data_IF_340366260744
#
_entry.id   IF_340366260744
#
_cell.length_a   1.000
_cell.length_b   1.000
_cell.length_c   1.000
_cell.angle_alpha   90.00
_cell.angle_beta   90.00
_cell.angle_gamma   90.00
#
_symmetry.space_group_name_H-M   'P 1'
#
loop_
_entity.id
_entity.type
_entity.pdbx_description
1 polymer ?
#
# COMPACT_ATOMS: atom_id res chain seq x y z
N UNK A 1 -31.43 -16.14 28.69
CA UNK A 1 -30.64 -14.67 28.42
C UNK A 1 -30.38 -14.94 26.68
N UNK A 2 -30.87 -14.48 25.86
CA UNK A 2 -30.28 -14.19 24.01
C UNK A 2 -28.98 -13.16 24.64
N UNK A 3 -27.69 -13.51 24.66
CA UNK A 3 -26.78 -12.46 24.01
C UNK A 3 -26.97 -11.66 22.77
N UNK A 4 -26.91 -10.58 23.01
CA UNK A 4 -27.65 -9.62 22.03
C UNK A 4 -26.07 -9.33 21.16
N UNK A 5 -25.47 -10.33 20.15
CA UNK A 5 -24.30 -10.27 19.61
C UNK A 5 -24.46 -9.03 19.10
N UNK A 6 -23.77 -7.94 19.68
CA UNK A 6 -23.75 -6.41 19.13
C UNK A 6 -22.55 -6.68 17.56
N UNK A 7 -23.18 -7.27 16.51
CA UNK A 7 -22.48 -7.17 15.50
C UNK A 7 -22.28 -5.44 15.10
N UNK A 8 -21.09 -5.25 16.07
CA UNK A 8 -20.53 -4.05 15.64
C UNK A 8 -19.83 -3.63 14.23
N UNK A 9 -20.73 -3.28 13.49
CA UNK A 9 -20.48 -2.68 12.00
C UNK A 9 -19.25 -2.10 12.05
N UNK A 10 -18.04 -2.76 11.44
CA UNK A 10 -16.82 -1.93 11.62
C UNK A 10 -16.90 -0.97 10.24
N UNK A 11 -16.78 0.41 10.37
CA UNK A 11 -16.57 1.14 9.13
C UNK A 11 -15.35 0.88 8.34
N UNK A 12 -15.71 1.29 7.00
CA UNK A 12 -15.16 0.76 6.28
C UNK A 12 -13.81 1.54 6.33
N UNK A 13 -13.48 2.76 7.01
CA UNK A 13 -12.48 3.54 7.19
C UNK A 13 -11.53 2.53 8.42
N UNK A 14 -12.20 2.13 9.70
CA UNK A 14 -11.71 1.42 10.40
C UNK A 14 -10.88 0.39 10.18
N UNK A 15 -11.58 -1.12 9.44
CA UNK A 15 -11.16 -1.55 8.34
C UNK A 15 -9.65 -2.00 7.60
N UNK A 16 -9.87 -0.33 7.31
CA UNK A 16 -8.57 0.61 5.92
C UNK A 16 -7.70 0.41 7.27
N UNK A 17 -7.69 1.14 8.65
CA UNK A 17 -6.79 1.37 9.09
C UNK A 17 -6.11 -0.09 10.07
N UNK A 18 -7.04 -0.64 10.41
CA UNK A 18 -6.54 -1.68 10.93
C UNK A 18 -5.64 -2.41 9.72
N UNK A 19 -6.27 -2.75 8.75
CA UNK A 19 -5.32 -3.48 7.60
C UNK A 19 -4.14 -2.94 7.14
N UNK A 20 -4.04 -1.42 7.90
CA UNK A 20 -3.05 -0.41 7.29
C UNK A 20 -1.74 -0.78 8.99
N UNK A 21 -2.46 -0.79 10.17
CA UNK A 21 -1.96 -1.28 11.66
C UNK A 21 -1.49 -2.48 10.95
N UNK A 22 -2.22 -3.47 10.48
CA UNK A 22 -1.54 -4.74 10.65
C UNK A 22 -0.59 -5.05 9.54
N UNK A 23 -0.37 -4.21 8.40
CA UNK A 23 0.31 -4.47 7.26
C UNK A 23 1.82 -4.20 7.92
N UNK A 24 2.54 -5.35 7.15
CA UNK A 24 3.81 -5.30 7.25
C UNK A 24 4.83 -3.63 6.69
N UNK A 25 5.49 -3.35 7.93
CA UNK A 25 6.08 -2.56 7.35
C UNK A 25 6.80 -2.10 6.01
N UNK A 26 7.59 -3.20 5.19
CA UNK A 26 7.67 -2.92 3.56
C UNK A 26 6.45 -2.68 2.76
N UNK A 27 5.23 -3.40 3.15
CA UNK A 27 4.02 -2.95 2.29
C UNK A 27 3.56 -1.35 2.63
N UNK A 28 3.69 -1.04 3.75
CA UNK A 28 3.74 0.71 3.40
C UNK A 28 4.91 1.53 3.05
N UNK A 29 6.03 1.09 2.75
CA UNK A 29 7.06 1.62 1.89
C UNK A 29 6.64 1.40 1.05
N UNK A 30 5.53 0.17 -0.05
CA UNK A 30 5.26 -0.23 -1.47
C UNK A 30 4.67 1.03 -1.74
N UNK A 31 3.46 1.12 -0.24
CA UNK A 31 2.32 2.02 -0.93
C UNK A 31 2.66 3.74 -1.22
N UNK A 32 3.93 4.14 0.08
CA UNK A 32 4.10 5.27 0.21
C UNK A 32 5.29 5.73 -1.23
N UNK A 33 6.15 4.47 -1.71
CA UNK A 33 6.78 5.10 -2.74
C UNK A 33 5.72 4.92 -4.02
N UNK A 34 4.84 4.02 -4.33
CA UNK A 34 3.93 4.36 -5.57
C UNK A 34 2.70 5.62 -5.77
N UNK A 35 2.78 5.92 -4.22
CA UNK A 35 2.11 7.16 -4.55
C UNK A 35 2.59 8.35 -4.92
N UNK A 36 4.08 8.51 -4.40
CA UNK A 36 4.69 9.07 -4.86
C UNK A 36 5.17 9.28 -6.38
N UNK A 37 5.36 8.54 -7.10
CA UNK A 37 5.49 8.01 -8.16
C UNK A 37 4.24 8.35 -8.78
N UNK A 38 2.99 8.25 -8.43
CA UNK A 38 1.49 8.49 -8.71
C UNK A 38 2.01 9.80 -9.27
N UNK A 39 2.03 10.40 -8.22
CA UNK A 39 2.45 12.53 -8.70
C UNK A 39 3.07 12.91 -9.17
N UNK A 40 4.58 12.34 -9.09
CA UNK A 40 5.21 12.61 -10.22
C UNK A 40 4.62 12.31 -12.05
N UNK A 41 3.83 11.31 -12.01
CA UNK A 41 3.21 10.83 -13.50
C UNK A 41 2.25 12.11 -13.99
N UNK A 42 1.03 12.34 -12.37
CA UNK A 42 0.46 13.40 -12.81
C UNK A 42 0.85 14.46 -12.85
N UNK A 43 2.04 14.79 -12.66
CA UNK A 43 2.69 16.39 -12.17
C UNK A 43 3.17 16.41 -14.15
N UNK A 44 3.43 15.04 -14.53
CA UNK A 44 3.82 14.96 -15.88
C UNK A 44 5.35 15.08 -15.86
N UNK A 45 6.05 14.70 -15.18
CA UNK A 45 7.88 14.59 -14.22
C UNK A 45 8.03 13.18 -14.49
N UNK A 46 7.09 12.35 -15.13
CA UNK A 46 7.49 11.18 -15.12
C UNK A 46 6.79 10.47 -16.67
N UNK A 47 7.42 9.64 -17.33
CA UNK A 47 6.74 9.51 -18.70
C UNK A 47 5.48 7.94 -17.92
N UNK A 48 5.00 8.02 -18.87
CA UNK A 48 3.91 6.49 -18.72
C UNK A 48 4.57 4.97 -18.45
N UNK A 49 5.55 5.25 -19.53
CA UNK A 49 6.51 3.48 -19.65
C UNK A 49 7.88 3.76 -18.69
N UNK A 50 8.17 4.78 -18.07
CA UNK A 50 8.97 4.83 -16.63
C UNK A 50 8.03 4.48 -15.92
N UNK A 51 7.02 4.77 -15.40
CA UNK A 51 5.91 4.57 -14.46
C UNK A 51 6.01 3.28 -14.74
N UNK A 52 5.39 2.53 -15.15
CA UNK A 52 5.67 1.54 -15.44
C UNK A 52 6.46 0.30 -15.72
N UNK A 53 7.62 1.30 -15.61
CA UNK A 53 9.34 -0.07 -15.52
C UNK A 53 9.61 0.27 -14.32
N UNK A 54 9.55 1.72 -13.74
CA UNK A 54 9.60 1.48 -11.85
C UNK A 54 8.80 1.06 -11.17
N UNK A 55 7.46 0.67 -11.18
CA UNK A 55 6.20 -0.32 -10.75
C UNK A 55 6.43 -1.67 -10.93
N UNK A 56 6.63 -1.78 -12.17
CA UNK A 56 6.52 -3.47 -12.54
C UNK A 56 8.03 -4.35 -12.97
N UNK A 57 8.63 -3.36 -13.44
CA UNK A 57 10.56 -3.65 -13.71
C UNK A 57 10.90 -4.00 -12.31
N UNK A 58 10.79 -4.74 -11.24
CA UNK A 58 11.81 -4.92 -10.17
C UNK A 58 12.14 -3.78 -9.70
N UNK A 59 12.35 -2.70 -9.53
CA UNK A 59 12.77 -1.29 -8.82
C UNK A 59 11.89 -1.14 -7.19
N UNK A 60 10.63 -1.25 -7.22
CA UNK A 60 10.03 -1.29 -5.80
C UNK A 60 9.60 -2.43 -5.67
N UNK A 61 9.23 -3.42 -6.09
CA UNK A 61 8.78 -4.30 -5.71
C UNK A 61 10.25 -5.25 -5.10
N UNK A 62 11.05 -5.43 -5.77
CA UNK A 62 12.35 -6.16 -5.52
C UNK A 62 12.71 -5.44 -3.90
N UNK A 63 13.04 -4.23 -4.40
CA UNK A 63 13.36 -3.48 -3.11
C UNK A 63 13.20 -3.67 -1.41
N UNK A 64 12.01 -3.72 -1.83
CA UNK A 64 10.82 -4.50 -0.76
C UNK A 64 10.79 -6.12 -0.58
N UNK A 65 10.61 -6.61 -1.49
CA UNK A 65 11.42 -8.34 -1.09
C UNK A 65 12.55 -8.35 -0.58
N UNK A 66 13.55 -7.18 -0.46
CA UNK A 66 14.67 -6.92 0.02
C UNK A 66 14.77 -6.97 1.43
N UNK A 67 13.86 -6.01 1.82
CA UNK A 67 13.64 -5.15 3.05
C UNK A 67 12.76 -6.57 4.33
N UNK A 68 11.82 -7.02 3.10
CA UNK A 68 11.30 -8.28 3.88
C UNK A 68 12.12 -9.78 4.51
N UNK A 69 13.47 -10.04 3.66
CA UNK A 69 14.46 -10.90 3.97
C UNK A 69 15.09 -10.70 5.13
N UNK A 70 15.45 -9.71 5.42
CA UNK A 70 16.14 -9.20 6.71
C UNK A 70 14.88 -9.48 7.94
#
# INVERSE_FOLDING_TARGET
>A
MMSEEIVEEKSKLDMIVEALSNAKAPVIVFFAMFCILSILLYVGALSPQDFKELVLADGIVSAILKLVKE
#
